data_IF_372282172822
#
_entry.id   IF_372282172822
#
_cell.length_a   1.000
_cell.length_b   1.000
_cell.length_c   1.000
_cell.angle_alpha   90.00
_cell.angle_beta   90.00
_cell.angle_gamma   90.00
#
_symmetry.space_group_name_H-M   'P 1'
#
loop_
_entity.id
_entity.type
_entity.pdbx_description
1 polymer ?
#
# COMPACT_ATOMS: atom_id res chain seq x y z
N UNK A 1 13.88 -36.00 14.36
CA UNK A 1 12.85 -35.81 13.49
C UNK A 1 12.18 -34.70 13.09
N UNK A 2 13.03 -33.96 12.04
CA UNK A 2 12.07 -33.31 11.57
C UNK A 2 10.20 -32.91 11.22
N UNK A 3 9.62 -32.49 11.35
CA UNK A 3 8.28 -32.45 11.08
C UNK A 3 8.03 -31.69 10.17
N UNK A 4 7.76 -32.04 9.09
CA UNK A 4 7.88 -31.58 7.25
C UNK A 4 6.61 -30.46 7.84
N UNK A 5 6.81 -29.41 8.11
CA UNK A 5 5.80 -28.22 8.07
C UNK A 5 5.14 -27.96 6.18
N UNK A 6 4.11 -28.83 5.80
CA UNK A 6 3.36 -28.89 4.86
C UNK A 6 3.14 -27.18 4.63
N UNK A 7 3.55 -26.23 3.67
CA UNK A 7 2.32 -25.46 3.63
C UNK A 7 0.95 -25.61 3.45
N UNK A 8 0.17 -25.39 4.59
CA UNK A 8 -0.86 -25.68 4.71
C UNK A 8 -1.81 -24.93 3.75
N UNK A 9 -2.75 -25.36 2.74
CA UNK A 9 -3.67 -24.60 1.84
C UNK A 9 -4.26 -23.53 3.15
N UNK A 10 -4.49 -23.58 4.02
CA UNK A 10 -4.69 -23.10 5.17
C UNK A 10 -3.99 -21.80 5.52
N UNK A 11 -3.04 -21.68 5.37
CA UNK A 11 -1.99 -20.20 5.18
C UNK A 11 -2.77 -19.32 4.20
N UNK A 12 -2.88 -18.94 2.64
CA UNK A 12 -4.00 -18.12 1.99
C UNK A 12 -4.79 -17.76 2.42
N UNK A 13 -5.51 -18.89 2.66
CA UNK A 13 -7.33 -18.88 3.59
C UNK A 13 -7.20 -18.15 4.51
N UNK A 14 -6.29 -18.32 5.40
CA UNK A 14 -5.93 -17.54 6.52
C UNK A 14 -5.75 -16.11 6.45
N UNK A 15 -4.56 -15.97 5.66
CA UNK A 15 -4.13 -14.73 5.13
C UNK A 15 -5.11 -14.01 4.77
N UNK A 16 -6.08 -14.04 3.74
CA UNK A 16 -7.00 -13.59 2.91
C UNK A 16 -8.49 -13.65 4.15
N UNK A 17 -8.40 -14.52 4.99
CA UNK A 17 -9.74 -14.15 6.13
C UNK A 17 -8.95 -12.87 6.77
N UNK A 18 -7.64 -12.72 6.98
CA UNK A 18 -7.37 -11.67 8.24
C UNK A 18 -7.04 -10.19 7.62
N UNK A 19 -6.49 -10.67 6.04
CA UNK A 19 -6.07 -9.33 5.33
C UNK A 19 -6.54 -9.00 4.05
N UNK A 20 -7.29 -10.06 3.41
CA UNK A 20 -8.26 -10.14 1.98
C UNK A 20 -9.20 -8.88 1.87
N UNK A 21 -8.51 -7.85 1.29
CA UNK A 21 -9.37 -7.00 0.57
C UNK A 21 -8.25 -6.95 -0.46
N UNK A 22 -7.94 -7.93 -1.43
CA UNK A 22 -7.79 -8.15 -2.49
C UNK A 22 -8.06 -7.30 -3.58
N UNK A 23 -7.05 -6.21 -3.73
CA UNK A 23 -7.06 -5.40 -5.27
C UNK A 23 -5.71 -6.23 -6.19
N UNK A 24 -5.85 -7.27 -6.70
CA UNK A 24 -4.76 -7.58 -7.29
C UNK A 24 -5.10 -6.86 -8.85
N UNK A 25 -4.10 -6.33 -9.05
CA UNK A 25 -4.19 -5.19 -10.50
C UNK A 25 -4.31 -6.06 -12.00
N UNK A 26 -4.10 -7.24 -12.19
CA UNK A 26 -4.71 -8.10 -13.54
C UNK A 26 -5.63 -8.83 -12.90
N UNK A 27 -6.31 -8.92 -11.98
CA UNK A 27 -7.99 -9.51 -11.80
C UNK A 27 -9.10 -8.54 -11.61
N UNK A 28 -8.79 -7.20 -12.06
CA UNK A 28 -9.55 -6.49 -12.06
C UNK A 28 -11.04 -6.22 -12.70
N UNK A 29 -10.90 -7.23 -13.83
CA UNK A 29 -12.09 -7.69 -15.04
C UNK A 29 -13.29 -8.32 -14.73
N UNK A 30 -13.23 -8.80 -13.31
CA UNK A 30 -14.38 -9.96 -12.56
C UNK A 30 -14.71 -10.10 -11.50
N UNK A 31 -14.46 -8.62 -11.08
CA UNK A 31 -15.02 -8.40 -9.45
C UNK A 31 -15.91 -7.78 -9.55
N UNK A 32 -17.55 -7.77 -8.90
CA UNK A 32 -18.01 -7.11 -8.53
C UNK A 32 -18.02 -6.03 -7.56
N UNK A 33 -19.29 -5.09 -7.41
CA UNK A 33 -19.41 -3.76 -7.41
C UNK A 33 -18.62 -3.38 -5.97
N UNK A 34 -17.76 -4.01 -5.31
CA UNK A 34 -16.36 -3.43 -4.11
C UNK A 34 -14.99 -2.73 -4.73
N UNK A 35 -14.61 -2.47 -5.75
CA UNK A 35 -13.60 -2.88 -6.53
C UNK A 35 -13.00 -1.47 -6.55
N UNK A 36 -13.64 -0.53 -6.92
CA UNK A 36 -13.56 0.97 -7.00
C UNK A 36 -13.81 1.64 -5.90
N UNK A 37 -14.26 1.32 -4.41
CA UNK A 37 -14.81 2.13 -3.41
C UNK A 37 -12.86 3.28 -2.93
N UNK A 38 -13.11 3.87 -2.68
CA UNK A 38 -14.54 4.73 -2.09
C UNK A 38 -15.42 5.46 -3.31
N UNK A 39 -14.67 5.28 -4.34
CA UNK A 39 -15.02 5.79 -5.75
C UNK A 39 -16.64 4.99 -6.04
N UNK A 40 -17.28 5.83 -7.07
CA UNK A 40 -18.81 5.50 -7.28
C UNK A 40 -18.63 4.78 -8.34
N UNK A 41 -17.59 4.26 -9.20
CA UNK A 41 -17.68 3.91 -10.55
C UNK A 41 -16.08 3.88 -10.87
N UNK A 42 -15.74 2.55 -12.09
CA UNK A 42 -14.25 2.67 -12.27
C UNK A 42 -13.90 3.88 -13.47
N UNK A 43 -15.04 4.70 -13.77
CA UNK A 43 -15.00 5.75 -14.46
C UNK A 43 -14.61 6.74 -13.62
N UNK A 44 -15.18 6.68 -12.14
CA UNK A 44 -14.78 8.38 -11.55
C UNK A 44 -13.66 7.71 -10.78
N UNK A 45 -13.12 6.58 -10.85
CA UNK A 45 -11.52 6.58 -9.81
C UNK A 45 -10.33 6.49 -10.95
N UNK A 46 -11.25 6.67 -12.32
CA UNK A 46 -10.02 6.77 -13.61
C UNK A 46 -9.69 7.68 -14.13
N UNK A 47 -10.88 9.01 -13.67
CA UNK A 47 -10.82 10.30 -13.97
C UNK A 47 -9.92 10.52 -12.89
N UNK A 48 -10.34 10.70 -11.69
CA UNK A 48 -8.97 11.00 -10.39
C UNK A 48 -8.15 10.18 -10.03
N UNK A 49 -7.69 8.97 -10.72
CA UNK A 49 -6.35 8.27 -11.08
C UNK A 49 -5.36 9.37 -12.49
N UNK A 50 -5.91 10.09 -13.37
CA UNK A 50 -5.53 10.39 -14.69
C UNK A 50 -5.03 11.99 -13.90
N UNK A 51 -6.18 12.46 -13.40
CA UNK A 51 -5.56 13.67 -12.38
C UNK A 51 -4.51 13.94 -11.80
N UNK A 52 -4.18 13.04 -11.22
CA UNK A 52 -2.89 12.69 -10.38
C UNK A 52 -1.61 11.97 -11.00
N UNK A 53 -1.97 11.29 -11.98
CA UNK A 53 -1.22 10.93 -12.82
C UNK A 53 -0.55 12.17 -13.85
N UNK A 54 -0.67 12.66 -14.43
CA UNK A 54 -0.54 13.38 -15.21
C UNK A 54 -0.13 15.10 -14.57
N UNK A 55 -0.63 14.60 -13.04
CA UNK A 55 -0.16 16.05 -12.34
C UNK A 55 -1.36 17.64 -12.23
N UNK A 56 -1.84 17.28 -12.72
CA UNK A 56 -3.33 18.22 -13.38
C UNK A 56 -3.61 19.34 -11.93
N UNK A 57 -3.13 20.39 -12.27
CA UNK A 57 -3.24 21.49 -11.36
C UNK A 57 -4.70 21.50 -10.89
N UNK A 58 -5.16 21.93 -9.51
CA UNK A 58 -6.31 21.78 -8.48
C UNK A 58 -7.21 22.80 -9.43
N UNK A 59 -6.87 23.87 -9.94
CA UNK A 59 -7.85 25.04 -10.22
C UNK A 59 -8.17 24.69 -11.79
N UNK A 60 -7.20 24.01 -12.67
CA UNK A 60 -7.55 23.91 -13.94
C UNK A 60 -8.45 22.31 -13.61
N UNK A 61 -8.79 21.65 -12.63
CA UNK A 61 -9.15 20.62 -12.68
C UNK A 61 -10.68 20.67 -12.41
N UNK A 62 -11.12 21.67 -11.29
CA UNK A 62 -11.99 22.52 -11.02
C UNK A 62 -12.45 23.16 -12.52
N UNK A 63 -12.02 23.77 -12.65
CA UNK A 63 -12.43 24.75 -13.87
C UNK A 63 -13.48 23.86 -15.33
N UNK A 64 -12.62 22.26 -15.39
CA UNK A 64 -13.01 21.31 -15.88
C UNK A 64 -14.69 20.58 -15.50
N UNK A 65 -14.47 20.29 -13.97
CA UNK A 65 -15.45 20.02 -13.31
C UNK A 65 -16.83 20.83 -13.24
N UNK A 66 -16.58 22.35 -13.35
CA UNK A 66 -17.57 23.10 -13.44
C UNK A 66 -18.11 23.47 -14.49
N UNK A 67 -17.83 22.70 -15.56
CA UNK A 67 -18.40 22.70 -16.92
C UNK A 67 -19.69 21.91 -16.78
N UNK A 68 -21.05 22.35 -16.97
CA UNK A 68 -22.50 22.07 -16.67
C UNK A 68 -22.62 20.96 -17.79
N UNK A 69 -22.73 19.52 -16.92
CA UNK A 69 -23.47 18.19 -17.62
C UNK A 69 -21.88 17.67 -17.67
N UNK A 70 -20.83 17.63 -17.31
CA UNK A 70 -19.48 16.91 -17.29
C UNK A 70 -19.48 16.04 -16.02
N UNK A 71 -19.82 16.94 -14.97
CA UNK A 71 -20.11 15.23 -13.60
C UNK A 71 -20.91 14.57 -13.73
N UNK A 72 -21.73 14.89 -13.97
CA UNK A 72 -23.44 14.04 -14.27
C UNK A 72 -23.02 13.15 -15.55
N UNK A 73 -22.07 13.78 -16.36
CA UNK A 73 -22.48 12.50 -17.64
C UNK A 73 -21.33 11.59 -17.97
N UNK A 74 -20.17 12.01 -16.50
CA UNK A 74 -19.19 11.08 -16.27
C UNK A 74 -20.04 10.13 -15.24
N UNK A 75 -20.54 10.60 -14.14
CA UNK A 75 -20.77 10.22 -13.03
C UNK A 75 -19.90 10.04 -11.61
N UNK A 76 -19.22 11.58 -11.73
CA UNK A 76 -18.09 11.89 -10.79
C UNK A 76 -18.99 11.61 -9.58
N UNK A 77 -18.31 11.33 -8.57
CA UNK A 77 -18.82 11.56 -6.96
C UNK A 77 -18.20 12.48 -5.86
N UNK A 78 -17.17 13.15 -6.80
CA UNK A 78 -16.66 14.66 -6.24
C UNK A 78 -17.23 16.17 -6.96
N UNK A 79 -17.09 17.05 -7.13
CA UNK A 79 -17.52 18.07 -7.17
C UNK A 79 -16.38 18.96 -7.41
N UNK A 80 -15.35 18.32 -6.68
CA UNK A 80 -14.39 19.99 -6.71
C UNK A 80 -12.64 18.54 -6.44
N UNK A 81 -11.57 19.22 -6.47
CA UNK A 81 -10.60 18.71 -6.12
C UNK A 81 -10.49 18.41 -4.58
N UNK A 82 -10.71 18.89 -3.86
CA UNK A 82 -10.87 19.37 -2.49
C UNK A 82 -11.93 17.75 -2.03
N UNK A 83 -13.48 17.49 -2.92
CA UNK A 83 -14.48 16.53 -2.54
C UNK A 83 -13.75 15.29 -2.62
N UNK A 84 -12.44 15.04 -3.77
CA UNK A 84 -11.76 14.19 -4.90
C UNK A 84 -10.82 13.52 -3.64
N UNK A 85 -10.15 14.68 -2.80
CA UNK A 85 -8.96 14.18 -1.85
C UNK A 85 -9.91 13.47 -0.38
N UNK A 86 -11.05 14.24 -0.27
CA UNK A 86 -11.90 14.04 0.80
C UNK A 86 -12.13 12.40 0.49
N UNK A 87 -12.47 11.76 -0.89
CA UNK A 87 -13.18 10.27 -0.89
C UNK A 87 -11.46 9.82 -0.97
N UNK A 88 -10.39 10.57 -1.36
CA UNK A 88 -9.27 9.41 -0.59
C UNK A 88 -8.55 9.56 0.53
N UNK A 89 -9.36 10.39 1.44
CA UNK A 89 -9.34 9.93 3.04
C UNK A 89 -9.50 8.97 3.37
N UNK A 90 -10.91 8.20 3.27
CA UNK A 90 -11.99 7.41 3.18
C UNK A 90 -11.04 5.86 2.91
N UNK A 91 -10.15 5.59 2.27
CA UNK A 91 -9.44 4.82 1.97
C UNK A 91 -8.67 4.15 3.30
N UNK A 92 -8.90 3.12 3.68
CA UNK A 92 -8.27 2.57 4.94
C UNK A 92 -6.58 2.44 5.14
N UNK A 93 -6.06 3.10 6.12
CA UNK A 93 -4.78 2.95 5.80
C UNK A 93 -4.00 1.85 6.26
N UNK A 94 -3.38 1.04 5.58
CA UNK A 94 -3.00 -0.29 5.65
C UNK A 94 -1.95 -0.58 6.53
N UNK A 95 -1.16 0.61 7.00
CA UNK A 95 -0.03 0.72 8.08
C UNK A 95 -0.04 1.19 9.15
N UNK A 96 -1.37 1.65 9.62
CA UNK A 96 -2.00 2.34 10.62
C UNK A 96 -2.23 3.80 10.88
N UNK A 97 -2.03 4.74 11.86
CA UNK A 97 -2.06 6.09 11.98
C UNK A 97 -0.35 7.04 11.67
N UNK A 98 -0.56 7.99 10.80
CA UNK A 98 0.35 9.01 11.00
C UNK A 98 0.72 9.54 11.82
N UNK A 99 1.68 9.32 12.82
CA UNK A 99 2.22 10.49 14.13
C UNK A 99 2.56 11.95 13.64
N UNK A 100 2.98 12.89 14.19
CA UNK A 100 3.47 13.73 14.05
C UNK A 100 4.04 14.49 15.28
N UNK A 101 5.85 14.37 15.35
CA UNK A 101 6.02 14.58 16.69
C UNK A 101 6.99 16.07 16.16
N UNK A 102 6.78 17.22 17.08
CA UNK A 102 8.54 18.02 16.61
C UNK A 102 9.07 18.16 17.43
N UNK A 103 10.31 17.75 17.32
CA UNK A 103 11.48 18.35 18.19
C UNK A 103 12.53 19.37 18.06
N UNK A 104 13.13 19.95 19.04
CA UNK A 104 13.43 21.21 18.73
C UNK A 104 14.76 20.53 19.50
N UNK A 105 15.83 21.20 18.84
CA UNK A 105 17.46 21.27 19.55
C UNK A 105 17.17 22.47 20.14
N UNK A 106 18.10 22.51 21.81
CA UNK A 106 19.17 23.47 22.60
C UNK A 106 19.76 24.89 21.65
N UNK A 107 20.19 24.25 20.54
CA UNK A 107 20.77 25.58 19.63
C UNK A 107 20.15 25.98 19.06
N UNK A 108 19.12 25.65 18.44
CA UNK A 108 17.92 26.07 17.83
C UNK A 108 16.26 25.95 18.17
N UNK A 109 16.14 27.11 19.41
CA UNK A 109 14.80 26.69 19.69
C UNK A 109 13.63 26.71 18.79
N UNK A 110 13.99 27.96 18.18
CA UNK A 110 12.97 28.54 17.64
C UNK A 110 12.66 27.54 16.08
N UNK A 111 13.48 26.52 15.69
CA UNK A 111 12.99 25.85 14.53
C UNK A 111 12.69 24.59 15.11
N UNK A 112 11.32 24.27 15.11
CA UNK A 112 10.85 22.86 14.94
C UNK A 112 11.18 21.96 14.16
N UNK A 113 12.01 20.69 14.42
CA UNK A 113 12.02 19.57 13.30
C UNK A 113 10.94 18.78 13.35
N UNK A 114 9.78 18.61 12.00
CA UNK A 114 8.59 17.76 11.85
C UNK A 114 9.14 16.36 12.02
N UNK A 115 8.89 15.40 12.60
CA UNK A 115 9.29 13.92 12.44
C UNK A 115 7.70 13.39 12.69
N UNK A 116 7.53 12.61 11.49
CA UNK A 116 6.31 11.70 10.82
C UNK A 116 6.66 10.60 10.89
N UNK A 117 6.23 9.93 11.72
CA UNK A 117 6.22 7.99 11.75
C UNK A 117 4.83 7.17 12.10
N UNK A 118 5.18 6.10 11.88
CA UNK A 118 3.94 5.06 12.42
C UNK A 118 4.43 4.66 13.31
N UNK A 119 3.40 3.79 13.99
CA UNK A 119 3.74 2.31 14.19
C UNK A 119 4.57 0.96 14.28
N UNK A 120 5.55 0.65 14.24
CA UNK A 120 6.56 -0.05 13.33
C UNK A 120 6.08 -1.69 13.59
N UNK A 121 4.87 -2.15 14.51
CA UNK A 121 4.54 -3.30 14.47
C UNK A 121 3.08 -3.22 13.78
N UNK A 122 2.20 -1.83 13.49
CA UNK A 122 1.40 -1.62 12.36
C UNK A 122 1.83 -1.83 11.09
N UNK A 123 2.94 -0.97 10.62
CA UNK A 123 3.68 -1.34 9.58
C UNK A 123 4.10 -2.66 9.20
N UNK A 124 4.92 -3.56 9.85
CA UNK A 124 5.30 -4.90 9.66
C UNK A 124 3.82 -5.75 9.43
N UNK A 125 2.54 -5.45 10.46
CA UNK A 125 1.43 -6.23 9.92
C UNK A 125 1.45 -5.90 8.52
N UNK A 126 1.17 -4.48 8.26
CA UNK A 126 0.63 -4.03 7.16
C UNK A 126 1.38 -5.01 5.62
N UNK A 127 2.87 -5.16 6.11
CA UNK A 127 3.74 -5.17 5.01
C UNK A 127 3.52 -6.93 4.73
N UNK A 128 4.33 -7.87 5.64
CA UNK A 128 3.14 -8.73 5.97
C UNK A 128 2.07 -9.19 5.38
N UNK A 129 0.70 -8.52 5.14
CA UNK A 129 -0.80 -8.81 5.32
C UNK A 129 -1.05 -8.33 3.81
N UNK A 130 0.28 -7.64 2.93
CA UNK A 130 -0.41 -7.66 1.33
C UNK A 130 0.44 -9.07 0.74
N UNK A 131 -0.44 -9.28 -0.14
CA UNK A 131 -0.34 -10.24 -1.37
C UNK A 131 1.19 -9.93 -1.88
N UNK A 132 0.95 -8.82 -2.58
CA UNK A 132 2.01 -8.12 -3.72
C UNK A 132 3.05 -8.30 -3.17
N UNK A 133 3.65 -8.50 -1.79
CA UNK A 133 4.66 -8.73 -1.52
C UNK A 133 5.49 -10.53 -1.37
N UNK A 134 4.17 -11.05 -1.41
CA UNK A 134 4.30 -13.01 -0.93
C UNK A 134 6.02 -13.16 -1.49
N UNK A 135 6.24 -12.53 -2.49
CA UNK A 135 7.41 -13.67 -2.69
C UNK A 135 8.97 -12.73 -2.41
N UNK A 136 8.37 -11.59 -2.22
CA UNK A 136 9.76 -10.92 -1.02
C UNK A 136 9.50 -10.71 -0.04
N UNK A 137 8.97 -11.55 0.72
CA UNK A 137 8.94 -12.40 2.68
C UNK A 137 9.69 -13.70 2.70
N UNK A 138 10.76 -13.66 3.39
CA UNK A 138 11.27 -14.26 3.55
C UNK A 138 10.58 -14.31 5.06
N UNK A 139 10.60 -16.15 5.52
CA UNK A 139 10.25 -16.16 6.68
C UNK A 139 10.89 -17.23 7.69
N UNK A 140 12.42 -17.77 7.19
CA UNK A 140 13.24 -18.63 7.62
C UNK A 140 14.65 -18.27 7.40
N UNK A 141 15.56 -18.64 7.81
CA UNK A 141 17.03 -18.33 7.23
C UNK A 141 17.31 -19.10 5.62
N UNK A 142 17.79 -18.71 5.30
CA UNK A 142 18.26 -19.88 3.58
C UNK A 142 19.70 -19.33 3.53
N UNK A 143 20.29 -20.91 3.42
CA UNK A 143 22.02 -20.83 2.69
C UNK A 143 21.94 -20.63 1.68
N UNK A 144 22.22 -19.27 0.78
CA UNK A 144 22.63 -19.31 -0.80
C UNK A 144 23.74 -19.54 -0.93
N UNK A 145 24.15 -20.10 -1.90
CA UNK A 145 25.31 -20.66 -2.84
C UNK A 145 25.56 -20.07 -3.72
N UNK A 146 27.24 -19.67 -4.45
CA UNK A 146 27.17 -19.70 -5.53
C UNK A 146 26.95 -20.20 -7.10
N UNK A 147 27.29 -21.63 -6.39
CA UNK A 147 27.30 -22.52 -6.99
C UNK A 147 27.21 -24.24 -6.50
N UNK A 148 26.26 -25.01 -7.11
CA UNK A 148 25.91 -26.36 -6.53
C UNK A 148 26.81 -27.05 -6.23
N UNK A 149 28.16 -27.32 -5.79
CA UNK A 149 29.18 -27.86 -4.80
C UNK A 149 29.37 -26.77 -3.87
N UNK A 150 27.77 -25.49 -3.25
CA UNK A 150 28.54 -25.26 -2.36
C UNK A 150 29.40 -24.63 -1.58
N UNK A 151 30.68 -24.58 -2.58
CA UNK A 151 31.76 -23.93 -2.13
C UNK A 151 31.54 -22.68 -1.30
N UNK A 152 31.24 -21.78 -1.99
CA UNK A 152 31.42 -20.15 -1.33
C UNK A 152 29.47 -19.95 -0.57
N UNK A 153 29.62 -19.72 -0.06
CA UNK A 153 28.35 -19.11 0.88
C UNK A 153 28.24 -17.44 0.38
N UNK A 154 27.10 -17.17 0.23
CA UNK A 154 26.62 -15.77 -0.43
C UNK A 154 26.06 -15.14 1.13
N UNK A 155 26.45 -14.11 1.65
CA UNK A 155 25.99 -13.22 2.44
C UNK A 155 25.34 -11.89 2.04
N UNK A 156 23.99 -11.60 2.12
CA UNK A 156 23.78 -10.91 1.29
C UNK A 156 22.43 -10.00 2.48
N UNK A 157 21.72 -10.84 2.89
CA UNK A 157 21.00 -10.24 3.47
C UNK A 157 20.45 -10.79 4.75
N UNK A 158 19.78 -10.13 5.92
CA UNK A 158 20.26 -10.45 7.13
C UNK A 158 19.75 -12.43 7.67
N UNK A 159 18.80 -12.76 6.49
CA UNK A 159 18.37 -13.85 6.56
C UNK A 159 18.89 -14.71 5.53
N UNK A 160 20.18 -14.51 5.00
CA UNK A 160 21.27 -15.12 4.53
C UNK A 160 22.16 -15.28 4.82
N UNK A 161 22.57 -14.79 6.50
CA UNK A 161 23.89 -14.62 7.76
C UNK A 161 23.49 -15.95 8.17
N UNK A 162 24.53 -16.88 9.48
CA UNK A 162 24.42 -17.34 10.45
C UNK A 162 24.09 -16.43 11.70
N UNK A 163 22.74 -16.77 11.85
CA UNK A 163 22.27 -15.91 12.93
C UNK A 163 21.84 -17.40 14.13
N UNK A 164 22.63 -17.05 15.37
CA UNK A 164 23.16 -18.17 16.62
C UNK A 164 23.84 -19.21 16.40
#
# INVERSE_FOLDING_TARGET
AGREIRMVQSLHKRWAALFGQDVDPESANELGPMSYAPFASKLDWEVAQWMVKDGIGHNSFNRLLAIDGVRERLGLSYHNTAGLHDRLEDIPRRAGKWHVKHVTYPDRPNEPFTLRHRNIIECIQSLWGDPELEEHIVYQPRRVFTSNNKQCRIYNEMWTGKWW
#
